data_IF_104104497886
#
_entry.id   IF_104104497886
#
_cell.length_a   1.000
_cell.length_b   1.000
_cell.length_c   1.000
_cell.angle_alpha   90.00
_cell.angle_beta   90.00
_cell.angle_gamma   90.00
#
_symmetry.space_group_name_H-M   'P 1'
#
loop_
_entity.id
_entity.type
_entity.pdbx_description
1 polymer ?
#
# COMPACT_ATOMS: atom_id res chain seq x y z
N UNK A 1 -9.95 -14.44 5.22
CA UNK A 1 -10.08 -13.30 5.15
C UNK A 1 -9.07 -12.69 4.65
N UNK A 2 -8.35 -12.40 3.43
CA UNK A 2 -7.14 -11.56 3.70
C UNK A 2 -7.43 -9.95 3.76
N UNK A 3 -6.30 -9.26 4.60
CA UNK A 3 -6.59 -7.78 5.54
C UNK A 3 -5.56 -6.96 4.30
N UNK A 4 -5.73 -5.81 3.86
CA UNK A 4 -5.63 -4.80 2.90
C UNK A 4 -5.11 -3.56 3.97
N UNK A 5 -4.18 -2.57 4.19
CA UNK A 5 -3.67 -1.79 4.53
C UNK A 5 -4.32 -0.90 3.38
N UNK A 6 -5.01 0.08 3.89
CA UNK A 6 -4.87 1.23 2.65
C UNK A 6 -4.19 2.35 3.09
N UNK A 7 -3.36 3.18 2.18
CA UNK A 7 -2.40 4.56 3.14
C UNK A 7 -2.15 5.55 2.14
N UNK A 8 -2.85 6.51 2.21
CA UNK A 8 -3.24 7.61 1.65
C UNK A 8 -3.82 8.70 2.17
N UNK A 9 -3.50 9.75 2.40
CA UNK A 9 -3.45 11.08 3.25
C UNK A 9 -4.90 11.84 2.48
N UNK A 10 -5.19 11.03 1.46
CA UNK A 10 -6.93 11.71 0.52
C UNK A 10 -7.46 10.55 1.53
N UNK A 11 -9.08 11.08 2.37
CA UNK A 11 -9.70 10.10 2.79
C UNK A 11 -10.71 9.54 1.83
N UNK A 12 -10.92 10.64 0.32
CA UNK A 12 -11.69 10.26 -0.48
C UNK A 12 -10.82 8.98 -1.30
N UNK A 13 -9.99 9.13 -1.93
CA UNK A 13 -9.08 8.20 -2.19
C UNK A 13 -8.90 6.74 -1.49
N UNK A 14 -8.68 6.47 0.10
CA UNK A 14 -9.29 5.33 0.80
C UNK A 14 -9.98 4.83 0.66
N UNK A 15 -11.78 6.03 0.64
CA UNK A 15 -12.49 5.40 0.52
C UNK A 15 -12.96 4.43 -0.96
N UNK A 16 -12.55 5.21 -1.88
CA UNK A 16 -12.47 4.51 -3.15
C UNK A 16 -11.95 3.36 -3.08
N UNK A 17 -10.25 2.96 -2.77
CA UNK A 17 -10.00 2.01 -2.45
C UNK A 17 -10.96 1.21 -1.91
N UNK A 18 -10.93 1.77 -0.70
CA UNK A 18 -11.74 0.65 0.19
C UNK A 18 -12.77 -0.25 -0.53
N UNK A 19 -13.88 0.68 -0.70
CA UNK A 19 -14.71 0.11 -1.71
C UNK A 19 -14.18 -1.05 -2.95
N UNK A 20 -13.28 -0.77 -3.94
CA UNK A 20 -12.91 -1.74 -4.85
C UNK A 20 -12.45 -2.50 -4.22
N UNK A 21 -11.41 -2.92 -2.43
CA UNK A 21 -11.04 -4.16 -2.03
C UNK A 21 -11.86 -4.71 -1.34
N UNK A 22 -13.04 -4.26 -0.56
CA UNK A 22 -14.58 -5.02 -0.25
C UNK A 22 -14.98 -5.61 -1.10
N UNK A 23 -15.34 -5.13 -2.65
CA UNK A 23 -15.90 -6.27 -3.56
C UNK A 23 -14.93 -7.56 -4.02
N UNK A 24 -13.39 -7.23 -3.31
CA UNK A 24 -12.45 -8.09 -4.04
C UNK A 24 -12.06 -9.27 -2.52
N UNK A 25 -13.42 -9.11 -1.71
CA UNK A 25 -13.56 -9.61 -0.51
C UNK A 25 -11.97 -9.89 0.56
N UNK A 26 -11.50 -8.57 0.21
CA UNK A 26 -10.80 -8.09 1.45
C UNK A 26 -11.23 -7.46 2.50
N UNK A 27 -10.52 -8.02 3.89
CA UNK A 27 -10.82 -6.97 4.85
C UNK A 27 -9.83 -5.77 4.90
N UNK A 28 -10.53 -4.55 5.08
CA UNK A 28 -10.18 -3.14 4.77
C UNK A 28 -9.61 -2.43 6.13
N UNK A 29 -8.15 -1.95 6.40
CA UNK A 29 -7.92 -0.68 7.32
C UNK A 29 -7.44 0.39 6.99
N UNK A 30 -7.62 1.37 6.95
CA UNK A 30 -6.95 2.65 6.94
C UNK A 30 -5.66 3.53 7.68
N UNK A 31 -4.96 3.97 6.70
CA UNK A 31 -4.09 4.69 7.59
C UNK A 31 -4.12 6.24 6.64
N UNK A 32 -3.44 7.25 7.42
CA UNK A 32 -3.37 8.68 6.67
C UNK A 32 -2.10 8.95 6.23
N UNK A 33 -1.35 8.41 7.02
CA UNK A 33 0.24 8.77 6.92
C UNK A 33 1.01 7.52 7.13
N UNK A 34 2.60 7.55 6.54
CA UNK A 34 3.63 6.49 6.65
C UNK A 34 3.52 5.50 8.16
N UNK A 35 3.30 7.52 8.90
CA UNK A 35 3.75 6.65 10.47
C UNK A 35 2.55 5.66 10.95
N UNK A 36 1.43 6.13 10.59
CA UNK A 36 0.06 5.43 11.30
C UNK A 36 0.49 4.25 10.69
N UNK A 37 0.47 4.36 9.46
CA UNK A 37 0.61 2.95 8.53
C UNK A 37 1.78 1.79 9.52
N UNK A 38 2.93 2.23 9.72
CA UNK A 38 3.66 1.77 10.24
C UNK A 38 3.19 1.13 11.33
N UNK A 39 2.92 2.17 12.32
CA UNK A 39 2.24 1.32 13.86
C UNK A 39 1.09 0.39 13.74
N UNK A 40 0.34 0.27 12.54
CA UNK A 40 -0.76 -0.70 12.14
C UNK A 40 -0.37 -1.92 11.97
N UNK A 41 1.12 -1.39 11.09
CA UNK A 41 1.61 -2.92 10.92
C UNK A 41 2.44 -3.46 11.97
N UNK A 42 2.43 -3.00 12.78
CA UNK A 42 3.42 -3.53 14.08
C UNK A 42 2.71 -4.12 15.04
N UNK A 43 1.21 -3.46 15.32
CA UNK A 43 0.43 -4.02 15.99
C UNK A 43 -0.23 -5.33 15.35
N UNK A 44 -0.67 -5.60 13.99
CA UNK A 44 -0.69 -6.55 13.28
C UNK A 44 -0.82 -6.32 12.04
N UNK A 45 0.40 -7.18 11.52
CA UNK A 45 0.90 -7.26 9.81
C UNK A 45 -0.63 -7.83 9.08
N UNK A 46 -0.53 -6.74 8.10
CA UNK A 46 -1.80 -7.67 7.09
C UNK A 46 -1.09 -8.02 5.66
N UNK A 47 -2.08 -8.72 4.94
CA UNK A 47 -1.54 -9.18 3.80
C UNK A 47 -0.93 -8.29 2.55
N UNK A 48 -1.38 -7.08 2.94
CA UNK A 48 -1.00 -6.84 1.48
C UNK A 48 -1.08 -5.05 2.17
N UNK A 49 -0.34 -3.84 1.60
CA UNK A 49 -0.35 -2.65 2.14
C UNK A 49 -0.43 -2.09 0.45
N UNK A 50 -1.50 -1.03 0.19
CA UNK A 50 -1.65 -0.22 -0.78
C UNK A 50 -1.30 1.15 -0.64
N UNK A 51 0.17 1.58 -1.03
CA UNK A 51 0.87 2.65 -0.33
C UNK A 51 0.84 3.77 -1.49
N UNK A 52 0.42 4.93 -0.79
CA UNK A 52 0.59 6.16 -1.71
C UNK A 52 2.32 6.95 -1.42
N UNK A 53 2.40 7.18 -2.57
CA UNK A 53 3.77 7.51 -2.66
C UNK A 53 4.04 8.79 -2.39
N UNK A 54 3.65 10.02 -2.26
CA UNK A 54 3.51 10.87 -1.51
C UNK A 54 2.36 11.48 -0.42
N UNK A 55 3.23 11.36 0.74
CA UNK A 55 2.29 11.79 1.81
C UNK A 55 2.92 12.75 2.92
N UNK A 56 2.28 13.28 3.89
CA UNK A 56 2.91 14.05 4.94
C UNK A 56 3.28 12.88 5.92
N UNK A 57 4.40 13.54 7.15
CA UNK A 57 4.72 13.24 7.72
C UNK A 57 5.99 12.22 7.51
N UNK A 58 5.53 11.21 7.42
CA UNK A 58 6.20 9.77 6.78
C UNK A 58 6.21 9.59 5.16
N UNK A 59 6.61 9.67 4.07
CA UNK A 59 6.32 9.49 3.09
C UNK A 59 6.19 7.98 2.69
N UNK A 60 5.62 7.89 1.44
CA UNK A 60 5.57 6.24 1.18
C UNK A 60 6.98 5.31 0.99
N UNK A 61 8.04 6.28 0.59
CA UNK A 61 9.84 5.53 0.67
C UNK A 61 10.12 5.80 1.86
N UNK A 62 9.92 6.55 2.97
CA UNK A 62 10.40 6.44 4.12
C UNK A 62 9.60 5.37 4.77
N UNK A 63 8.04 5.09 5.12
CA UNK A 63 7.34 3.65 5.18
C UNK A 63 8.26 2.66 4.81
N UNK A 64 8.53 2.00 3.41
CA UNK A 64 9.26 1.16 3.13
C UNK A 64 10.51 0.76 3.75
N UNK A 65 11.22 2.12 3.98
CA UNK A 65 12.58 2.04 4.80
C UNK A 65 12.26 1.12 6.18
N UNK A 66 11.31 1.99 6.63
CA UNK A 66 11.56 1.68 7.96
C UNK A 66 10.54 0.42 8.18
N UNK A 67 9.87 -0.03 7.49
CA UNK A 67 9.12 -1.12 7.41
C UNK A 67 10.32 -2.14 7.70
N UNK A 68 11.27 -2.62 6.11
CA UNK A 68 12.24 -3.20 6.06
C UNK A 68 12.95 -3.14 7.23
N UNK A 69 13.56 -2.33 7.91
CA UNK A 69 14.31 -2.05 9.12
C UNK A 69 13.52 -2.22 10.74
N UNK A 70 12.48 -2.46 10.50
CA UNK A 70 11.07 -2.75 11.58
C UNK A 70 11.46 -4.40 12.07
N UNK A 71 12.31 -5.40 11.38
CA UNK A 71 12.08 -6.95 12.02
C UNK A 71 11.12 -7.73 11.92
N UNK A 72 9.43 -6.81 11.32
CA UNK A 72 8.40 -7.76 11.06
C UNK A 72 8.83 -9.21 10.99
N UNK A 73 8.06 -10.57 11.40
CA UNK A 73 8.57 -11.76 10.81
C UNK A 73 7.48 -12.02 9.77
N UNK A 74 6.45 -11.39 9.41
CA UNK A 74 5.47 -11.48 8.60
C UNK A 74 5.31 -10.28 7.46
N UNK A 75 6.25 -9.87 7.06
CA UNK A 75 6.07 -8.92 6.28
C UNK A 75 4.84 -8.72 5.10
N UNK A 76 4.48 -7.58 5.30
CA UNK A 76 3.22 -7.02 4.24
C UNK A 76 3.54 -7.13 2.91
N UNK A 77 3.19 -7.76 1.73
CA UNK A 77 3.40 -7.17 0.52
C UNK A 77 2.91 -5.98 0.17
N UNK A 78 4.05 -4.77 -0.68
CA UNK A 78 3.21 -3.75 -0.67
C UNK A 78 3.21 -3.31 -2.54
N UNK A 79 1.98 -2.73 -2.51
CA UNK A 79 2.11 -2.36 -3.56
C UNK A 79 2.05 -0.59 -3.63
N UNK A 80 2.70 -0.05 -4.21
CA UNK A 80 3.11 1.63 -4.57
C UNK A 80 1.92 2.53 -5.64
N UNK A 81 1.49 3.03 -4.79
CA UNK A 81 0.71 3.41 -5.61
C UNK A 81 1.07 5.37 -6.03
N UNK A 82 1.41 5.01 -7.27
CA UNK A 82 1.82 6.57 -7.78
C UNK A 82 1.07 7.03 -9.35
N UNK A 83 1.23 8.75 -9.22
CA UNK A 83 0.62 9.17 -10.16
C UNK A 83 1.47 9.40 -11.53
N UNK A 84 1.13 9.86 -12.23
CA UNK A 84 2.65 10.31 -13.34
C UNK A 84 4.06 11.15 -12.97
N UNK A 85 3.51 11.64 -11.85
CA UNK A 85 4.52 12.72 -11.27
C UNK A 85 5.42 11.82 -10.43
N UNK A 86 5.05 10.72 -10.01
CA UNK A 86 5.46 9.93 -9.08
C UNK A 86 6.76 8.65 -10.14
N UNK A 87 6.23 8.54 -11.56
CA UNK A 87 7.40 7.96 -12.32
C UNK A 87 8.02 7.60 -11.98
N UNK A 88 9.07 8.47 -11.59
CA UNK A 88 10.38 8.17 -11.31
C UNK A 88 11.14 7.89 -10.12
N UNK A 89 9.98 7.52 -9.62
CA UNK A 89 10.25 7.01 -7.95
C UNK A 89 9.95 5.38 -8.07
N UNK A 90 9.19 4.78 -9.04
CA UNK A 90 9.03 3.40 -9.03
C UNK A 90 10.51 2.39 -8.81
N UNK A 91 11.73 2.59 -9.42
CA UNK A 91 12.84 1.88 -9.12
C UNK A 91 13.05 1.94 -8.04
N UNK A 92 13.36 3.15 -7.33
CA UNK A 92 13.73 3.08 -5.86
C UNK A 92 12.69 2.66 -4.79
N UNK A 93 11.40 2.61 -5.14
CA UNK A 93 10.22 1.99 -4.61
C UNK A 93 10.43 0.14 -4.37
N UNK A 94 11.15 -0.29 -5.47
CA UNK A 94 11.22 -1.52 -6.09
C UNK A 94 12.44 -1.77 -4.82
N UNK A 95 13.44 -0.97 -5.22
CA UNK A 95 14.64 -1.65 -4.18
C UNK A 95 14.68 -1.31 -3.06
N UNK A 96 13.72 -0.24 -2.80
CA UNK A 96 13.29 -0.19 -1.08
C UNK A 96 12.41 -1.00 -0.59
N UNK A 97 11.53 -2.29 -1.39
CA UNK A 97 11.02 -3.43 -0.89
C UNK A 97 9.87 -3.25 -1.13
N UNK A 98 9.46 -2.41 -2.60
CA UNK A 98 7.79 -2.42 -2.89
C UNK A 98 7.87 -3.72 -4.20
N UNK A 99 6.65 -4.18 -4.01
CA UNK A 99 6.65 -5.87 -4.57
C UNK A 99 5.96 -5.39 -5.92
N UNK A 100 4.78 -4.24 -5.72
CA UNK A 100 4.55 -3.69 -7.28
C UNK A 100 4.07 -2.72 -7.38
N UNK A 101 3.67 -1.98 -8.25
CA UNK A 101 3.28 -0.42 -8.69
C UNK A 101 1.95 -0.47 -9.17
N UNK A 102 1.21 0.56 -8.83
CA UNK A 102 -0.30 0.97 -9.66
C UNK A 102 -0.19 2.35 -9.67
N UNK A 103 -1.21 2.52 -10.93
CA UNK A 103 -0.90 4.08 -11.13
C UNK A 103 -2.61 4.62 -10.32
N UNK A 104 -2.69 5.45 -10.08
CA UNK A 104 -3.61 6.51 -10.09
C UNK A 104 -4.10 6.92 -10.99
N UNK A 105 -5.32 7.26 -11.60
CA UNK A 105 -6.31 6.84 -10.74
C UNK A 105 -6.62 5.14 -11.17
N UNK A 106 -7.08 4.19 -10.41
CA UNK A 106 -6.96 2.57 -11.19
C UNK A 106 -8.43 2.33 -10.58
N UNK A 107 -8.53 1.35 -11.62
CA UNK A 107 -10.18 0.57 -11.68
C UNK A 107 -9.91 -0.70 -10.57
N UNK A 108 -11.07 -1.53 -10.86
CA UNK A 108 -11.46 -2.71 -9.98
C UNK A 108 -10.09 -3.86 -10.82
N UNK A 109 -10.44 -3.69 -11.87
CA UNK A 109 -9.23 -4.72 -12.78
C UNK A 109 -8.70 -4.69 -12.61
N UNK A 110 -7.59 -3.09 -12.54
CA UNK A 110 -6.29 -3.47 -12.49
C UNK A 110 -5.80 -3.34 -11.22
N UNK A 111 -6.71 -2.95 -10.19
CA UNK A 111 -5.98 -3.48 -8.98
C UNK A 111 -6.07 -4.73 -8.87
N UNK A 112 -7.19 -5.85 -8.44
CA UNK A 112 -7.09 -6.99 -8.75
C UNK A 112 -5.61 -7.54 -9.28
N UNK A 113 -5.45 -7.36 -10.65
CA UNK A 113 -4.17 -7.69 -11.51
C UNK A 113 -3.29 -7.53 -10.79
N UNK A 114 -3.10 -6.14 -10.18
CA UNK A 114 -1.69 -5.99 -9.36
C UNK A 114 -1.51 -6.94 -7.82
N UNK A 115 -2.59 -7.01 -7.47
CA UNK A 115 -3.21 -7.85 -6.30
C UNK A 115 -2.40 -9.32 -6.29
N UNK A 116 -3.03 -10.15 -7.76
CA UNK A 116 -2.69 -11.58 -8.11
C UNK A 116 -1.34 -11.61 -8.56
N UNK A 117 -0.92 -10.46 -9.12
CA UNK A 117 0.98 -10.43 -9.31
C UNK A 117 1.25 -10.95 -8.15
N UNK A 118 1.56 -9.92 -6.88
CA UNK A 118 2.00 -9.91 -5.76
C UNK A 118 1.56 -11.74 -4.86
N UNK A 119 0.11 -12.14 -5.27
CA UNK A 119 -0.20 -13.88 -4.49
C UNK A 119 -0.76 -12.85 -3.79
N UNK A 120 -1.87 -11.83 -3.25
CA UNK A 120 -2.90 -12.25 -2.20
C UNK A 120 -4.14 -12.13 -2.84
N UNK A 121 -4.83 -12.33 -4.16
CA UNK A 121 -5.63 -12.25 -4.83
C UNK A 121 -5.81 -13.53 -5.74
#
# INVERSE_FOLDING_TARGET
MKTCLVVDDSKVIRKVARHILETLNFEVREAGDGREALESCLEASPDVVLLDWNMPVMSGMDFLRALKDSGIANKPKVVFCITENGMAYIRAAIDAGADEYVMKPFDRETLESKLQIVGVA
#
